data_IF_706825090183
#
_entry.id   IF_706825090183
#
_cell.length_a   1.000
_cell.length_b   1.000
_cell.length_c   1.000
_cell.angle_alpha   90.00
_cell.angle_beta   90.00
_cell.angle_gamma   90.00
#
_symmetry.space_group_name_H-M   'P 1'
#
loop_
_entity.id
_entity.type
_entity.pdbx_description
1 polymer ?
#
# COMPACT_ATOMS: atom_id res chain seq x y z
N UNK A 1 -18.70 9.57 1.78
CA UNK A 1 -19.57 8.45 2.23
C UNK A 1 -18.06 7.33 1.62
N UNK A 2 -17.74 6.75 3.19
CA UNK A 2 -17.37 5.38 3.79
C UNK A 2 -17.26 4.40 2.94
N UNK A 3 -17.03 3.34 2.83
CA UNK A 3 -17.72 1.82 2.61
C UNK A 3 -17.48 1.45 3.80
N UNK A 4 -18.48 0.52 4.25
CA UNK A 4 -18.33 -0.43 5.27
C UNK A 4 -16.77 -0.49 5.23
N UNK A 5 -16.44 -1.20 6.85
CA UNK A 5 -15.10 -2.01 6.96
C UNK A 5 -14.97 -2.97 6.72
N UNK A 6 -15.80 -3.62 6.93
CA UNK A 6 -16.46 -5.00 6.44
C UNK A 6 -17.63 -5.74 6.01
N UNK A 7 -18.10 -6.28 5.19
CA UNK A 7 -19.04 -6.87 4.75
C UNK A 7 -18.94 -8.34 4.16
N UNK A 8 -19.73 -9.78 4.27
CA UNK A 8 -20.13 -10.71 3.98
C UNK A 8 -21.22 -10.75 2.99
N UNK A 9 -20.99 -11.70 1.98
CA UNK A 9 -22.31 -11.69 0.68
C UNK A 9 -22.46 -10.33 0.04
N UNK A 10 -21.08 -9.87 -0.55
CA UNK A 10 -21.06 -8.21 -1.55
C UNK A 10 -20.65 -8.69 -2.65
N UNK A 11 -20.97 -7.59 -3.53
CA UNK A 11 -20.42 -7.44 -4.99
C UNK A 11 -19.22 -6.13 -4.64
N UNK A 12 -17.70 -6.93 -4.84
CA UNK A 12 -16.79 -5.86 -4.40
C UNK A 12 -16.76 -5.47 -6.26
N UNK A 13 -16.73 -3.94 -6.17
CA UNK A 13 -16.05 -3.72 -7.71
C UNK A 13 -14.66 -3.08 -7.71
N UNK A 14 -13.47 -3.69 -8.26
CA UNK A 14 -11.71 -2.86 -8.14
C UNK A 14 -11.73 -3.05 -9.62
N UNK A 15 -11.47 -1.32 -9.74
CA UNK A 15 -10.42 -0.83 -11.23
C UNK A 15 -9.30 -0.83 -11.14
N UNK A 16 -9.13 -1.69 -12.53
CA UNK A 16 -7.40 -1.41 -12.64
C UNK A 16 -7.72 -0.57 -13.57
N UNK A 17 -6.75 0.48 -13.12
CA UNK A 17 -6.36 1.43 -14.12
C UNK A 17 -5.07 1.34 -14.85
N UNK A 18 -5.03 1.85 -16.25
CA UNK A 18 -3.79 2.17 -17.24
C UNK A 18 -2.97 3.34 -16.48
N UNK A 19 -1.99 3.60 -15.77
CA UNK A 19 -0.75 4.85 -15.68
C UNK A 19 -0.46 5.60 -16.87
N UNK A 20 -0.16 4.43 -18.28
CA UNK A 20 -0.06 5.18 -19.34
C UNK A 20 -0.21 4.85 -20.43
N UNK A 21 0.35 4.84 -21.58
CA UNK A 21 0.03 4.48 -22.86
C UNK A 21 0.01 3.01 -22.63
N UNK A 22 -1.08 2.08 -23.00
CA UNK A 22 -1.53 0.97 -22.77
C UNK A 22 -2.68 0.51 -23.72
N UNK A 23 -3.03 -1.15 -23.50
CA UNK A 23 -4.12 -2.35 -24.24
C UNK A 23 -4.66 -2.86 -22.98
N UNK A 24 -5.78 -2.76 -23.07
CA UNK A 24 -6.51 -3.92 -21.68
C UNK A 24 -6.40 -5.43 -22.82
N UNK A 25 -6.68 -6.01 -22.41
CA UNK A 25 -6.06 -7.62 -22.76
C UNK A 25 -7.35 -8.96 -22.55
N UNK A 26 -8.42 -8.38 -22.00
CA UNK A 26 -9.51 -9.02 -21.00
C UNK A 26 -11.02 -8.40 -21.69
N UNK A 27 -11.99 -9.07 -21.74
CA UNK A 27 -13.61 -8.79 -22.27
C UNK A 27 -14.16 -8.54 -21.26
N UNK A 28 -15.71 -8.07 -21.13
CA UNK A 28 -16.82 -8.06 -20.35
C UNK A 28 -16.93 -9.53 -20.44
N UNK A 29 -17.75 -9.95 -19.13
CA UNK A 29 -17.73 -11.29 -18.63
C UNK A 29 -16.85 -12.55 -18.69
N UNK A 30 -15.46 -11.78 -18.72
CA UNK A 30 -14.06 -12.55 -18.78
C UNK A 30 -13.92 -13.17 -17.46
N UNK A 31 -13.65 -14.34 -17.04
CA UNK A 31 -13.29 -14.71 -15.66
C UNK A 31 -11.75 -14.49 -15.33
N UNK A 32 -11.53 -13.86 -14.59
CA UNK A 32 -9.87 -13.36 -14.15
C UNK A 32 -9.54 -14.00 -12.63
N UNK A 33 -8.16 -14.09 -12.90
CA UNK A 33 -7.47 -14.78 -11.41
C UNK A 33 -6.72 -13.30 -11.46
N UNK A 34 -5.76 -13.36 -10.06
CA UNK A 34 -5.24 -12.39 -9.07
C UNK A 34 -3.82 -11.89 -10.13
N UNK A 35 -3.45 -13.27 -10.60
CA UNK A 35 -2.44 -13.12 -11.70
C UNK A 35 -2.45 -12.87 -12.97
N UNK A 36 -4.28 -12.73 -13.30
CA UNK A 36 -4.38 -12.50 -14.83
C UNK A 36 -3.94 -11.38 -15.31
N UNK A 37 -3.21 -10.94 -16.08
CA UNK A 37 -2.58 -9.66 -17.29
C UNK A 37 -4.06 -9.09 -17.90
N UNK A 38 -4.57 -8.35 -16.90
CA UNK A 38 -5.76 -7.77 -17.58
C UNK A 38 -5.16 -6.69 -18.66
N UNK A 39 -4.22 -5.73 -18.49
CA UNK A 39 -3.37 -4.83 -19.85
C UNK A 39 -2.17 -5.14 -19.70
N UNK A 40 -1.40 -4.17 -20.41
CA UNK A 40 -0.44 -3.90 -20.50
C UNK A 40 -0.13 -2.04 -20.31
N UNK A 41 0.70 -1.43 -20.10
CA UNK A 41 1.08 0.36 -19.50
C UNK A 41 2.14 -0.01 -19.90
N UNK A 42 2.59 1.26 -20.31
CA UNK A 42 3.75 2.09 -20.14
C UNK A 42 3.51 3.47 -19.60
N UNK A 43 3.94 3.57 -18.24
CA UNK A 43 3.54 4.40 -17.21
C UNK A 43 4.62 5.56 -17.25
N UNK A 44 4.38 6.55 -17.30
CA UNK A 44 5.86 7.65 -17.21
C UNK A 44 6.80 7.05 -16.38
N UNK A 45 8.02 7.36 -16.68
CA UNK A 45 9.58 6.96 -15.91
C UNK A 45 9.90 8.28 -15.40
N UNK A 46 10.03 7.95 -14.09
CA UNK A 46 10.36 9.25 -13.42
C UNK A 46 11.81 9.79 -13.48
N UNK A 47 11.98 11.02 -13.87
CA UNK A 47 13.47 11.48 -14.23
C UNK A 47 14.37 11.50 -12.96
N UNK A 48 15.82 10.83 -13.25
CA UNK A 48 16.88 10.57 -12.71
C UNK A 48 17.58 12.16 -12.55
N UNK A 49 17.86 12.52 -11.66
CA UNK A 49 18.96 13.55 -11.56
C UNK A 49 20.16 13.26 -10.82
N UNK A 50 21.52 13.30 -11.73
CA UNK A 50 22.58 12.88 -11.28
C UNK A 50 23.37 13.86 -11.38
N UNK A 51 24.14 14.12 -10.35
CA UNK A 51 25.30 15.32 -9.74
C UNK A 51 26.44 15.16 -11.01
N UNK A 52 26.15 15.02 -11.70
CA UNK A 52 27.62 14.48 -12.55
C UNK A 52 29.28 15.42 -12.37
N UNK A 53 28.67 16.66 -11.47
CA UNK A 53 29.75 17.90 -11.24
C UNK A 53 30.39 17.56 -10.44
N UNK A 54 29.37 17.21 -9.09
CA UNK A 54 29.67 16.68 -7.49
C UNK A 54 30.83 15.45 -7.91
N UNK A 55 30.21 14.33 -8.76
CA UNK A 55 30.74 12.82 -9.10
C UNK A 55 31.84 13.12 -9.21
N UNK A 56 32.12 14.11 -10.21
CA UNK A 56 33.46 13.97 -10.98
C UNK A 56 34.52 14.85 -10.20
N UNK A 57 33.90 15.56 -9.30
CA UNK A 57 34.45 16.65 -8.36
C UNK A 57 35.02 17.85 -9.60
N UNK A 58 34.48 18.18 -10.03
CA UNK A 58 35.05 19.21 -10.97
C UNK A 58 33.85 20.42 -11.16
N UNK A 59 33.70 21.69 -11.30
CA UNK A 59 32.72 22.90 -11.77
C UNK A 59 31.64 22.67 -12.49
N UNK A 60 30.78 22.71 -12.53
CA UNK A 60 29.46 22.52 -13.54
C UNK A 60 29.92 22.75 -14.59
N UNK A 61 30.98 23.92 -14.91
CA UNK A 61 30.96 24.10 -16.49
C UNK A 61 32.56 23.23 -17.29
N UNK A 62 33.22 22.64 -16.06
CA UNK A 62 34.07 21.60 -16.77
C UNK A 62 33.63 20.35 -16.60
N UNK A 63 32.48 20.15 -16.18
CA UNK A 63 32.01 18.90 -16.49
C UNK A 63 31.09 18.87 -17.15
N UNK A 64 30.39 19.54 -17.87
CA UNK A 64 29.81 19.92 -19.11
C UNK A 64 30.56 19.39 -20.44
N UNK A 65 31.85 20.21 -20.05
CA UNK A 65 33.14 19.41 -21.39
C UNK A 65 33.47 18.16 -21.28
N UNK A 66 33.54 17.18 -19.62
CA UNK A 66 33.43 15.57 -19.56
C UNK A 66 32.44 15.24 -19.70
N UNK A 67 31.35 15.88 -20.81
CA UNK A 67 30.34 14.94 -20.68
C UNK A 67 30.53 14.26 -21.96
N UNK A 68 30.59 12.94 -22.27
CA UNK A 68 30.58 11.59 -23.17
C UNK A 68 29.80 11.36 -23.99
N UNK A 69 28.28 12.19 -23.76
CA UNK A 69 26.67 11.74 -24.34
C UNK A 69 26.66 13.16 -24.21
N UNK A 70 25.44 12.83 -25.54
CA UNK A 70 24.69 14.52 -26.08
C UNK A 70 23.39 14.39 -24.95
N UNK A 71 23.06 16.13 -24.70
CA UNK A 71 21.35 15.74 -24.36
C UNK A 71 20.38 15.32 -25.71
N UNK A 72 19.71 14.36 -25.25
CA UNK A 72 18.89 14.04 -26.50
C UNK A 72 19.33 11.96 -26.94
N UNK A 73 20.55 12.42 -26.28
CA UNK A 73 21.21 11.03 -26.72
C UNK A 73 20.59 9.90 -25.84
N UNK A 74 20.23 8.79 -26.30
CA UNK A 74 20.13 7.04 -25.82
C UNK A 74 20.99 6.82 -25.14
N UNK A 75 21.36 6.68 -23.93
CA UNK A 75 22.19 5.52 -23.10
C UNK A 75 22.14 4.47 -22.61
N UNK A 76 22.76 3.27 -22.28
CA UNK A 76 22.38 2.01 -21.73
C UNK A 76 22.64 1.97 -20.35
N UNK A 77 21.85 1.62 -19.31
CA UNK A 77 22.66 1.04 -17.61
C UNK A 77 24.34 0.60 -17.66
N UNK A 78 24.68 1.65 -16.68
CA UNK A 78 26.44 1.44 -16.60
C UNK A 78 27.39 1.75 -18.12
N UNK A 79 26.45 2.80 -19.13
CA UNK A 79 27.16 3.68 -19.92
C UNK A 79 27.53 4.44 -19.08
N UNK A 80 29.04 5.46 -19.56
CA UNK A 80 29.93 6.55 -19.61
C UNK A 80 29.08 7.89 -19.82
N UNK A 81 28.28 8.27 -18.85
CA UNK A 81 27.98 9.98 -19.07
C UNK A 81 29.10 11.09 -19.19
N UNK A 82 29.90 10.81 -18.06
CA UNK A 82 30.90 11.89 -18.10
C UNK A 82 32.11 11.08 -17.46
N UNK A 83 33.49 11.76 -18.22
CA UNK A 83 35.02 11.28 -17.61
C UNK A 83 35.68 12.61 -17.41
N UNK A 84 36.20 12.51 -16.59
CA UNK A 84 37.39 13.67 -16.51
C UNK A 84 39.04 12.92 -16.03
N UNK A 85 39.81 13.09 -16.66
CA UNK A 85 40.94 12.54 -16.64
C UNK A 85 41.94 13.86 -15.68
N UNK A 86 42.51 13.29 -14.44
CA UNK A 86 43.60 13.97 -13.87
C UNK A 86 45.16 13.40 -14.32
N UNK A 87 46.11 14.29 -14.07
CA UNK A 87 47.81 13.32 -13.82
C UNK A 87 47.43 11.98 -13.12
N UNK A 88 46.76 12.10 -11.95
CA UNK A 88 46.85 10.79 -11.15
C UNK A 88 45.56 9.93 -10.84
N UNK A 89 44.43 10.26 -11.48
CA UNK A 89 43.11 9.59 -11.70
C UNK A 89 41.99 9.75 -12.71
N UNK A 90 41.55 8.74 -12.93
CA UNK A 90 40.42 9.12 -13.74
C UNK A 90 38.65 8.62 -13.15
N UNK A 91 38.24 9.64 -13.59
CA UNK A 91 36.57 9.52 -12.17
C UNK A 91 35.86 9.27 -13.54
N UNK A 92 34.94 8.37 -13.47
CA UNK A 92 33.54 8.45 -14.53
C UNK A 92 32.38 8.38 -13.44
N UNK A 93 31.71 9.45 -14.26
CA UNK A 93 29.99 9.12 -13.78
C UNK A 93 29.47 8.07 -15.02
N UNK A 94 28.40 7.03 -14.49
CA UNK A 94 27.91 5.80 -14.85
C UNK A 94 26.35 6.05 -14.66
N UNK A 95 25.36 5.85 -16.04
CA UNK A 95 24.33 6.10 -16.45
C UNK A 95 23.83 4.83 -14.76
N UNK A 96 22.94 5.12 -14.09
CA UNK A 96 22.35 4.45 -13.38
C UNK A 96 21.14 3.17 -13.99
N UNK A 97 20.60 3.75 -14.95
CA UNK A 97 19.86 3.00 -15.63
C UNK A 97 19.86 3.48 -17.27
N UNK A 98 18.91 2.36 -18.06
CA UNK A 98 18.47 2.88 -19.82
C UNK A 98 17.71 4.21 -19.70
N UNK A 99 18.14 5.14 -20.34
CA UNK A 99 17.35 6.40 -20.64
C UNK A 99 17.71 7.40 -21.41
N UNK A 100 17.80 8.33 -21.70
CA UNK A 100 17.51 9.52 -22.64
C UNK A 100 18.59 10.57 -21.47
N UNK A 101 19.05 11.05 -21.75
CA UNK A 101 19.90 12.19 -21.34
C UNK A 101 19.20 13.30 -21.43
N UNK A 102 18.12 13.99 -20.97
CA UNK A 102 17.24 15.01 -21.37
C UNK A 102 17.17 16.24 -21.14
N UNK A 103 18.53 16.75 -20.09
CA UNK A 103 18.88 18.00 -20.24
C UNK A 103 20.56 17.98 -18.98
N UNK A 104 21.13 18.91 -18.97
CA UNK A 104 22.18 19.25 -18.31
C UNK A 104 22.36 20.62 -17.87
N UNK A 105 22.00 21.08 -16.46
CA UNK A 105 22.45 22.21 -15.78
C UNK A 105 23.70 22.64 -15.92
N UNK A 106 24.03 23.80 -16.42
CA UNK A 106 25.65 24.04 -16.08
C UNK A 106 25.63 25.15 -15.05
N UNK A 107 24.85 25.40 -14.41
CA UNK A 107 24.95 26.17 -13.11
C UNK A 107 24.56 25.22 -12.09
N UNK A 108 24.13 24.52 -11.83
CA UNK A 108 24.41 23.29 -10.72
C UNK A 108 24.77 21.83 -10.95
N UNK A 109 25.03 21.89 -12.37
CA UNK A 109 25.91 20.42 -12.71
C UNK A 109 24.98 19.01 -12.57
N UNK A 110 23.68 19.08 -12.57
CA UNK A 110 23.12 18.35 -12.37
C UNK A 110 22.81 17.85 -13.69
N UNK A 111 22.85 16.29 -14.01
CA UNK A 111 21.97 16.20 -15.60
C UNK A 111 20.81 15.51 -14.86
N UNK A 112 19.54 15.48 -16.21
CA UNK A 112 18.27 14.94 -15.95
C UNK A 112 18.51 13.55 -16.58
N UNK A 113 18.51 12.37 -16.98
CA UNK A 113 18.32 11.15 -17.31
C UNK A 113 16.61 10.68 -17.10
N UNK A 114 16.31 10.36 -18.31
CA UNK A 114 14.50 10.09 -18.40
C UNK A 114 14.79 8.46 -18.98
N UNK A 115 14.72 7.58 -17.80
CA UNK A 115 14.47 6.52 -18.18
C UNK A 115 13.62 5.65 -19.48
N UNK A 116 14.41 4.88 -19.65
CA UNK A 116 13.41 4.18 -21.06
C UNK A 116 12.07 3.44 -20.46
N UNK A 117 10.48 3.81 -20.94
CA UNK A 117 9.97 3.60 -20.01
C UNK A 117 9.57 2.09 -20.43
N UNK A 118 9.38 0.97 -19.32
CA UNK A 118 9.26 -0.30 -19.83
C UNK A 118 7.65 -0.86 -19.58
N UNK A 119 7.22 -1.46 -20.75
CA UNK A 119 6.00 -1.93 -20.70
C UNK A 119 6.02 -3.25 -18.94
N UNK A 120 4.79 -2.86 -18.36
CA UNK A 120 4.11 -3.07 -17.25
C UNK A 120 3.39 -3.84 -17.57
N UNK A 121 2.97 -4.70 -16.93
CA UNK A 121 1.77 -6.21 -16.71
C UNK A 121 0.76 -5.34 -15.49
N UNK A 122 -0.39 -4.63 -16.32
CA UNK A 122 -1.67 -4.94 -15.44
C UNK A 122 -2.40 -6.26 -15.46
N UNK A 123 -2.19 -6.36 -13.76
CA UNK A 123 -2.61 -7.83 -12.83
C UNK A 123 -4.22 -7.08 -12.18
N UNK A 124 -4.70 -8.46 -12.51
CA UNK A 124 -6.14 -8.06 -11.85
C UNK A 124 -6.35 -8.34 -10.50
N UNK A 125 -5.41 -8.51 -9.97
CA UNK A 125 -5.19 -8.81 -8.67
C UNK A 125 -6.45 -9.21 -7.39
N UNK A 126 -7.45 -9.14 -8.52
CA UNK A 126 -8.54 -10.18 -7.29
C UNK A 126 -9.51 -11.39 -8.48
N UNK A 127 -9.27 -12.06 -7.94
CA UNK A 127 -10.60 -13.17 -8.58
C UNK A 127 -11.92 -12.74 -9.02
N UNK A 128 -12.56 -12.70 -9.95
CA UNK A 128 -14.02 -12.33 -10.26
C UNK A 128 -13.81 -11.94 -12.25
N UNK A 129 -15.22 -12.07 -12.57
CA UNK A 129 -15.71 -11.36 -13.55
C UNK A 129 -15.47 -10.03 -13.63
N UNK A 130 -14.74 -9.74 -15.06
CA UNK A 130 -14.74 -8.20 -15.60
C UNK A 130 -16.16 -7.73 -16.33
N UNK A 131 -16.95 -6.76 -15.24
CA UNK A 131 -17.75 -6.25 -15.77
C UNK A 131 -17.86 -5.67 -16.58
N UNK A 132 -16.96 -4.50 -16.66
CA UNK A 132 -17.04 -3.05 -17.44
C UNK A 132 -15.50 -2.90 -17.80
N UNK A 133 -15.54 -2.56 -19.37
CA UNK A 133 -14.35 -2.16 -19.73
C UNK A 133 -14.11 -0.74 -20.49
N UNK A 134 -13.06 0.19 -20.13
CA UNK A 134 -13.22 1.26 -20.89
C UNK A 134 -11.71 0.94 -21.51
N UNK A 135 -11.60 1.06 -22.72
CA UNK A 135 -10.72 0.75 -23.63
C UNK A 135 -9.03 1.96 -23.51
N UNK A 136 -8.06 1.47 -23.32
CA UNK A 136 -7.47 2.31 -22.93
C UNK A 136 -7.11 2.96 -21.81
N UNK A 137 -7.87 2.56 -20.97
CA UNK A 137 -8.24 3.33 -19.45
C UNK A 137 -8.44 2.98 -18.43
N UNK A 138 -8.89 1.86 -18.44
CA UNK A 138 -9.53 0.88 -16.97
C UNK A 138 -10.14 -0.34 -17.34
N UNK A 139 -10.20 -1.53 -16.78
CA UNK A 139 -11.19 -2.73 -16.45
C UNK A 139 -11.63 -2.79 -15.44
N UNK A 140 -13.22 -2.93 -15.17
CA UNK A 140 -13.86 -3.16 -13.31
C UNK A 140 -13.41 -4.76 -13.43
N UNK A 141 -13.45 -4.97 -12.44
CA UNK A 141 -13.88 -6.79 -11.72
C UNK A 141 -14.58 -6.59 -10.56
N UNK A 142 -15.89 -7.74 -11.12
CA UNK A 142 -17.00 -7.40 -9.93
C UNK A 142 -16.22 -8.95 -9.31
N UNK A 143 -16.07 -8.77 -7.89
CA UNK A 143 -15.92 -10.17 -7.20
C UNK A 143 -17.13 -10.08 -6.24
N UNK A 144 -17.84 -11.24 -6.17
CA UNK A 144 -18.57 -11.83 -5.24
C UNK A 144 -18.05 -12.52 -4.28
N UNK A 145 -18.59 -12.15 -2.75
CA UNK A 145 -18.03 -12.75 -1.70
C UNK A 145 -18.00 -11.59 -0.24
N UNK A 146 -16.80 -11.91 0.42
CA UNK A 146 -16.26 -10.76 1.41
C UNK A 146 -15.58 -9.94 1.07
N UNK A 147 -15.55 -8.89 1.63
CA UNK A 147 -14.22 -7.45 2.25
C UNK A 147 -14.21 -7.22 3.45
N UNK A 148 -13.24 -6.61 3.41
CA UNK A 148 -12.26 -6.34 4.58
C UNK A 148 -11.28 -5.14 4.61
N UNK A 149 -11.65 -4.21 4.71
CA UNK A 149 -10.64 -3.18 4.52
C UNK A 149 -9.85 -2.98 6.02
N UNK A 150 -8.78 -2.51 5.98
CA UNK A 150 -7.77 -2.05 7.14
C UNK A 150 -7.67 -1.21 7.16
N UNK A 151 -6.70 -0.36 8.65
CA UNK A 151 -6.41 0.75 8.92
C UNK A 151 -5.09 0.90 8.39
N UNK A 152 -3.80 0.53 8.19
CA UNK A 152 -2.83 0.39 8.31
C UNK A 152 -2.73 -0.81 7.19
N UNK A 153 -1.88 -0.67 6.10
CA UNK A 153 -1.11 -1.95 5.71
C UNK A 153 0.30 -1.41 5.21
N UNK A 154 1.49 -2.67 5.17
CA UNK A 154 2.42 -2.15 4.25
C UNK A 154 2.75 -3.22 3.61
N UNK A 155 3.58 -3.46 2.41
CA UNK A 155 3.98 -4.45 1.73
C UNK A 155 3.36 -4.24 0.26
N UNK A 156 3.44 -5.12 -0.69
CA UNK A 156 3.19 -5.22 -1.78
C UNK A 156 2.14 -6.28 -1.85
N UNK A 157 0.84 -6.04 -3.22
CA UNK A 157 -0.34 -6.99 -3.21
C UNK A 157 -0.09 -8.60 -2.88
N UNK A 158 -0.87 -9.08 -2.09
CA UNK A 158 -0.93 -10.52 -1.81
C UNK A 158 -1.94 -11.34 -2.02
N UNK A 159 -1.57 -12.69 -2.63
CA UNK A 159 -3.29 -13.83 -2.46
C UNK A 159 -2.79 -14.85 -2.13
N UNK A 160 -3.61 -15.64 -1.78
CA UNK A 160 -3.42 -17.06 -1.15
C UNK A 160 -4.68 -17.39 -0.23
N UNK A 161 -4.34 -18.67 0.29
CA UNK A 161 -5.73 -19.19 1.19
C UNK A 161 -5.76 -18.49 2.55
N UNK A 162 -6.99 -18.10 3.04
CA UNK A 162 -6.92 -16.94 4.77
C UNK A 162 -6.83 -18.30 5.22
N UNK A 163 -6.13 -18.11 6.18
CA UNK A 163 -5.97 -19.34 7.66
C UNK A 163 -6.03 -18.85 8.60
N UNK A 164 -6.63 -18.86 9.98
CA UNK A 164 -6.71 -18.95 11.02
C UNK A 164 -5.60 -19.19 12.05
N UNK A 165 -4.80 -18.40 12.68
CA UNK A 165 -3.48 -18.64 13.37
C UNK A 165 -4.26 -19.30 14.94
N UNK A 166 -5.24 -18.42 15.17
CA UNK A 166 -6.07 -18.16 16.61
C UNK A 166 -7.20 -18.31 16.58
N UNK A 167 -8.14 -18.67 17.68
CA UNK A 167 -8.97 -19.37 17.98
C UNK A 167 -10.10 -18.10 18.24
N UNK A 168 -9.86 -17.03 18.68
CA UNK A 168 -9.83 -15.76 19.24
C UNK A 168 -9.53 -14.35 18.49
N UNK A 169 -10.56 -13.56 18.45
CA UNK A 169 -9.97 -11.86 17.98
C UNK A 169 -8.97 -11.47 18.88
N UNK A 170 -8.39 -11.65 20.12
CA UNK A 170 -7.92 -11.40 21.13
C UNK A 170 -6.98 -12.33 21.32
N UNK A 171 -6.67 -13.38 21.05
CA UNK A 171 -5.70 -14.19 21.25
C UNK A 171 -3.96 -13.66 19.90
N UNK A 172 -2.43 -13.28 20.82
CA UNK A 172 -1.70 -13.33 19.93
C UNK A 172 -0.96 -14.89 19.43
N UNK A 173 -0.70 -14.88 18.65
CA UNK A 173 0.26 -16.32 17.90
C UNK A 173 1.68 -15.60 18.31
N UNK A 174 2.04 -17.18 19.08
CA UNK A 174 3.51 -17.31 19.16
C UNK A 174 4.40 -17.64 18.26
N UNK A 175 5.32 -17.41 17.68
CA UNK A 175 5.67 -17.58 16.40
C UNK A 175 6.54 -19.06 16.46
N UNK A 176 6.43 -20.09 17.58
CA UNK A 176 6.66 -21.10 17.37
C UNK A 176 5.64 -22.47 17.08
N UNK A 177 4.35 -21.69 17.01
CA UNK A 177 3.08 -21.76 16.69
C UNK A 177 3.17 -22.00 15.46
N UNK A 178 4.08 -21.05 14.42
CA UNK A 178 3.51 -20.79 13.10
C UNK A 178 4.61 -22.29 12.73
N UNK A 179 4.19 -22.96 11.74
CA UNK A 179 4.45 -24.11 10.83
C UNK A 179 4.17 -24.18 9.55
N UNK A 180 4.32 -25.41 8.69
CA UNK A 180 4.28 -25.31 7.11
C UNK A 180 3.15 -25.22 6.96
N UNK A 181 1.71 -25.23 7.47
CA UNK A 181 0.51 -25.21 7.28
C UNK A 181 0.44 -23.92 6.57
N UNK A 182 0.78 -23.06 7.40
CA UNK A 182 0.47 -21.30 6.99
C UNK A 182 1.44 -21.01 5.41
N UNK A 183 2.40 -21.95 4.94
CA UNK A 183 2.91 -21.39 3.41
C UNK A 183 2.38 -20.93 2.66
N UNK A 184 2.69 -19.81 2.23
CA UNK A 184 1.75 -19.30 0.99
C UNK A 184 0.30 -18.76 1.62
N UNK A 185 -0.19 -18.66 2.55
CA UNK A 185 -1.10 -18.05 3.39
C UNK A 185 -1.53 -16.43 3.64
N UNK A 186 -2.78 -16.58 3.71
CA UNK A 186 -2.91 -15.20 4.08
C UNK A 186 -3.66 -15.58 5.49
N UNK A 187 -2.37 -15.21 6.63
CA UNK A 187 -2.52 -15.89 7.88
C UNK A 187 -3.20 -14.55 8.74
N UNK A 188 -4.59 -14.96 9.75
CA UNK A 188 -4.86 -14.22 10.65
C UNK A 188 -4.83 -14.57 12.10
N UNK A 189 -4.09 -13.47 12.82
CA UNK A 189 -3.70 -13.85 13.86
C UNK A 189 -4.48 -13.53 14.96
N UNK A 190 -6.30 -12.71 14.99
CA UNK A 190 -6.63 -11.91 16.36
C UNK A 190 -5.81 -10.76 16.72
N UNK A 191 -5.36 -11.45 17.72
CA UNK A 191 -4.59 -9.63 18.54
C UNK A 191 -3.33 -9.24 17.78
N UNK A 192 -2.67 -8.71 18.55
CA UNK A 192 -1.07 -8.61 18.45
C UNK A 192 0.06 -9.40 17.71
N UNK A 193 0.64 -8.72 16.62
CA UNK A 193 2.02 -9.28 16.29
C UNK A 193 3.30 -9.03 17.07
N UNK A 194 3.73 -9.94 16.81
CA UNK A 194 5.44 -9.80 17.38
C UNK A 194 6.40 -9.75 16.14
N UNK A 195 7.11 -8.78 16.49
CA UNK A 195 8.60 -8.57 15.18
C UNK A 195 8.97 -10.52 15.31
N UNK A 196 8.92 -11.15 16.15
CA UNK A 196 9.08 -12.74 15.97
C UNK A 196 8.71 -13.45 14.84
N UNK A 197 7.25 -13.27 15.32
CA UNK A 197 6.10 -13.64 14.36
C UNK A 197 5.92 -13.52 13.34
N UNK A 198 6.23 -12.03 12.60
CA UNK A 198 6.73 -11.18 11.15
C UNK A 198 7.60 -12.23 10.80
N UNK A 199 9.17 -12.11 11.15
CA UNK A 199 9.95 -13.04 10.61
C UNK A 199 9.98 -14.33 10.32
N UNK A 200 9.05 -15.17 11.57
CA UNK A 200 8.85 -16.51 11.19
C UNK A 200 7.44 -17.02 9.99
N UNK A 201 6.61 -15.77 9.83
CA UNK A 201 5.72 -15.47 8.93
C UNK A 201 6.62 -15.51 7.32
N UNK A 202 7.67 -14.15 7.40
CA UNK A 202 8.39 -14.54 6.71
C UNK A 202 9.59 -16.01 5.96
N UNK A 203 9.92 -16.43 6.79
CA UNK A 203 10.31 -17.42 6.75
C UNK A 203 9.46 -19.11 6.03
N UNK A 204 8.41 -18.78 6.59
CA UNK A 204 7.34 -19.93 6.28
C UNK A 204 6.82 -19.47 4.99
N UNK A 205 7.24 -18.36 3.79
CA UNK A 205 7.01 -17.40 2.82
C UNK A 205 5.01 -17.58 3.24
N UNK A 206 4.51 -17.19 4.31
CA UNK A 206 3.46 -16.09 4.50
C UNK A 206 3.45 -15.22 3.64
N UNK A 207 2.18 -15.06 2.71
CA UNK A 207 1.89 -13.75 1.76
C UNK A 207 1.35 -12.87 2.59
N UNK A 208 0.45 -12.96 3.38
CA UNK A 208 -0.14 -11.89 4.19
C UNK A 208 -0.38 -12.21 5.89
N UNK A 209 0.02 -11.37 6.49
CA UNK A 209 -0.55 -11.33 7.91
C UNK A 209 -1.54 -10.17 8.68
N UNK A 210 -2.53 -10.57 8.70
CA UNK A 210 -3.65 -9.87 8.86
C UNK A 210 -4.27 -10.07 10.73
N UNK A 211 -3.75 -8.89 11.58
CA UNK A 211 -3.70 -8.63 13.06
C UNK A 211 -4.58 -7.69 13.39
N UNK A 212 -5.25 -7.39 14.57
CA UNK A 212 -5.52 -6.58 15.46
C UNK A 212 -4.98 -5.45 15.46
N UNK A 213 -3.44 -5.66 15.50
CA UNK A 213 -2.48 -4.10 16.11
C UNK A 213 -1.06 -5.33 16.07
N UNK A 214 -0.42 -3.83 16.35
CA UNK A 214 1.43 -4.34 16.06
C UNK A 214 1.89 -3.17 17.08
N UNK A 215 2.64 -3.53 17.86
CA UNK A 215 3.42 -2.40 18.63
C UNK A 215 4.07 -1.56 18.01
N UNK A 216 4.23 -0.24 17.70
CA UNK A 216 5.30 0.77 16.67
C UNK A 216 6.93 0.33 17.18
N UNK A 217 7.46 -0.31 18.61
CA UNK A 217 8.40 -1.04 18.62
C UNK A 217 9.20 -2.29 18.11
N UNK A 218 7.55 -3.05 18.03
CA UNK A 218 7.62 -4.23 17.79
C UNK A 218 7.85 -4.70 15.81
N UNK A 219 7.31 -3.64 15.14
CA UNK A 219 7.40 -2.92 13.76
C UNK A 219 8.67 -2.88 13.28
N UNK A 220 9.15 -1.57 14.51
CA UNK A 220 10.27 -1.26 14.27
C UNK A 220 11.73 -2.36 14.00
N UNK A 221 11.31 -3.04 15.24
CA UNK A 221 12.37 -4.15 14.94
C UNK A 221 12.59 -5.07 13.93
N UNK A 222 11.02 -5.13 13.27
CA UNK A 222 10.88 -5.97 12.34
C UNK A 222 11.32 -5.82 11.10
N UNK A 223 11.68 -4.31 11.13
CA UNK A 223 11.60 -3.28 9.59
C UNK A 223 13.54 -3.06 10.33
N UNK A 224 13.95 -3.50 11.16
CA UNK A 224 15.62 -3.26 10.90
C UNK A 224 16.16 -1.75 11.44
N UNK A 225 14.94 -1.10 12.46
CA UNK A 225 15.55 0.05 13.15
C UNK A 225 16.41 -0.39 14.31
N UNK A 226 17.67 0.22 14.43
CA UNK A 226 18.21 0.25 15.44
C UNK A 226 17.79 0.41 16.48
N UNK A 227 18.13 -0.53 17.60
CA UNK A 227 17.66 -0.57 19.06
C UNK A 227 18.31 0.53 19.81
N UNK A 228 16.81 0.63 20.27
CA UNK A 228 16.93 2.68 21.20
C UNK A 228 16.40 3.61 20.20
N UNK A 229 16.10 3.91 19.38
CA UNK A 229 15.57 4.56 18.03
C UNK A 229 13.80 4.26 18.33
N UNK A 230 14.03 5.33 19.09
CA UNK A 230 12.33 5.94 18.64
C UNK A 230 11.35 5.97 17.55
N UNK A 231 10.95 4.82 17.35
CA UNK A 231 10.02 4.47 16.05
C UNK A 231 8.69 5.27 16.56
N UNK A 232 8.21 6.92 16.17
CA UNK A 232 7.22 7.22 16.14
C UNK A 232 6.18 6.58 15.59
N UNK A 233 4.56 6.95 15.59
CA UNK A 233 4.17 6.02 14.72
C UNK A 233 3.59 6.94 13.65
N UNK A 234 4.12 8.21 13.81
CA UNK A 234 3.33 8.97 12.66
C UNK A 234 4.58 8.78 11.44
N UNK A 235 6.02 8.30 11.81
CA UNK A 235 6.61 7.80 11.00
C UNK A 235 6.28 6.60 10.33
N UNK A 236 6.18 5.95 10.90
CA UNK A 236 4.89 4.39 10.62
C UNK A 236 4.34 4.62 9.49
N UNK A 237 3.35 4.93 9.59
CA UNK A 237 2.49 5.85 9.01
C UNK A 237 2.57 6.04 7.38
N UNK A 238 4.20 6.21 7.31
CA UNK A 238 4.57 6.65 5.93
C UNK A 238 5.37 5.50 5.29
N UNK A 239 5.63 4.75 6.02
CA UNK A 239 6.54 3.62 5.87
C UNK A 239 5.71 2.50 5.07
N UNK A 240 5.00 2.72 4.06
CA UNK A 240 3.85 1.51 3.02
C UNK A 240 5.17 1.25 1.93
N UNK A 241 5.82 1.43 1.72
CA UNK A 241 6.85 1.42 0.71
C UNK A 241 8.38 0.71 1.56
N UNK A 242 8.32 -0.19 1.96
CA UNK A 242 9.29 -0.61 2.53
C UNK A 242 9.72 -1.32 1.58
N UNK A 243 10.27 -1.12 0.84
CA UNK A 243 11.06 -2.36 -0.37
C UNK A 243 12.30 -2.86 0.16
N UNK A 244 11.69 -4.06 1.12
CA UNK A 244 12.33 -5.17 1.24
C UNK A 244 12.17 -6.00 -0.50
N UNK A 245 13.44 -6.06 -1.46
CA UNK A 245 13.67 -6.94 -2.94
C UNK A 245 12.06 -7.04 -3.29
N UNK A 246 12.07 -6.98 -4.37
CA UNK A 246 10.77 -6.78 -5.40
C UNK A 246 10.10 -8.47 -5.22
N UNK A 247 10.98 -9.81 -4.63
CA UNK A 247 10.72 -10.63 -4.57
C UNK A 247 9.88 -11.41 -3.81
N UNK A 248 10.07 -11.35 -2.07
CA UNK A 248 8.61 -11.44 -1.56
C UNK A 248 8.60 -11.18 -0.20
N UNK A 249 8.29 -9.53 -0.05
CA UNK A 249 7.93 -9.21 1.17
C UNK A 249 6.70 -9.37 1.57
N UNK A 250 6.41 -9.77 3.12
CA UNK A 250 4.93 -9.84 3.61
C UNK A 250 4.48 -9.07 3.66
N UNK A 251 3.32 -8.87 3.29
CA UNK A 251 2.28 -8.13 3.42
C UNK A 251 1.73 -7.87 4.95
N UNK A 252 1.89 -7.04 5.68
CA UNK A 252 1.06 -6.46 7.00
C UNK A 252 -0.28 -5.47 6.70
N UNK A 253 -1.42 -6.25 7.27
CA UNK A 253 -2.63 -5.69 7.80
C UNK A 253 -2.64 -5.25 8.97
N UNK A 254 -3.35 -4.31 9.47
CA UNK A 254 -4.21 -4.14 10.70
C UNK A 254 -4.91 -3.65 10.48
N UNK A 255 -6.32 -4.16 11.49
CA UNK A 255 -7.98 -3.60 11.63
C UNK A 255 -8.12 -2.85 12.54
N UNK A 256 -7.25 -2.96 13.75
CA UNK A 256 -7.49 -2.28 14.44
C UNK A 256 -6.34 -1.00 15.01
N UNK A 257 -5.49 -1.27 14.27
CA UNK A 257 -3.96 -0.36 14.31
C UNK A 257 -2.54 -0.58 14.72
N UNK A 258 -2.21 0.45 15.51
CA UNK A 258 -1.24 0.46 16.29
C UNK A 258 -1.59 0.16 17.58
N UNK A 259 -0.72 -0.64 18.40
CA UNK A 259 -1.17 -0.82 19.80
C UNK A 259 -2.79 -1.61 20.14
N UNK A 260 -3.41 -1.64 18.75
CA UNK A 260 -4.53 -2.21 18.81
C UNK A 260 -4.68 -3.79 19.57
N UNK A 261 -5.32 -4.58 20.32
CA UNK A 261 -5.11 -5.82 21.25
C UNK A 261 -5.70 -6.54 20.58
N UNK A 262 -6.61 -6.44 20.13
CA UNK A 262 -7.59 -7.33 19.39
C UNK A 262 -8.45 -6.89 17.68
N UNK A 263 -8.71 -8.08 16.82
CA UNK A 263 -9.59 -7.50 15.74
C UNK A 263 -10.85 -7.19 16.55
N UNK A 264 -11.82 -6.55 15.95
CA UNK A 264 -13.35 -6.09 15.60
C UNK A 264 -14.21 -7.55 15.64
N UNK A 265 -15.33 -7.51 16.43
CA UNK A 265 -15.87 -8.96 16.67
C UNK A 265 -16.49 -9.14 15.21
N UNK A 266 -17.18 -8.13 14.01
CA UNK A 266 -17.73 -8.53 13.22
C UNK A 266 -17.09 -8.45 12.15
N UNK A 267 -15.78 -7.15 12.02
CA UNK A 267 -14.31 -8.02 10.97
C UNK A 267 -13.46 -9.64 11.36
N UNK A 268 -13.80 -10.09 12.74
CA UNK A 268 -13.36 -11.76 13.02
C UNK A 268 -14.31 -12.55 12.86
N UNK A 269 -15.56 -12.26 12.63
CA UNK A 269 -16.72 -12.87 12.38
C UNK A 269 -16.69 -13.42 10.53
N UNK A 270 -16.35 -12.04 9.62
CA UNK A 270 -16.11 -12.08 8.73
C UNK A 270 -15.10 -13.28 7.79
N UNK A 271 -13.67 -13.11 8.48
CA UNK A 271 -12.70 -13.38 8.64
C UNK A 271 -12.83 -14.88 8.63
N UNK A 272 -13.19 -15.84 9.85
CA UNK A 272 -13.80 -16.27 10.45
C UNK A 272 -14.64 -17.27 9.21
N UNK A 273 -15.82 -16.71 9.04
CA UNK A 273 -16.38 -17.40 7.34
C UNK A 273 -15.39 -17.73 6.06
N UNK A 274 -14.10 -16.92 5.86
CA UNK A 274 -13.03 -16.92 5.09
C UNK A 274 -12.34 -18.32 5.29
N UNK A 275 -12.85 -18.30 6.41
CA UNK A 275 -11.17 -19.70 6.83
C UNK A 275 -11.41 -20.68 5.32
N UNK A 276 -9.77 -21.03 4.98
CA UNK A 276 -9.94 -21.96 3.69
C UNK A 276 -9.97 -21.67 2.01
N UNK A 277 -10.55 -20.29 2.50
CA UNK A 277 -11.22 -19.59 0.83
C UNK A 277 -10.06 -18.81 0.11
N UNK A 278 -9.70 -18.52 -0.95
CA UNK A 278 -8.58 -17.78 -1.70
C UNK A 278 -9.47 -16.70 -1.47
N UNK A 279 -8.16 -15.80 -0.90
CA UNK A 279 -7.99 -14.11 -0.89
C UNK A 279 -7.22 -12.92 -1.53
N UNK A 280 -7.42 -12.33 -1.87
CA UNK A 280 -6.71 -11.08 -2.29
C UNK A 280 -6.49 -9.96 -1.45
N UNK A 281 -5.50 -9.46 -1.21
CA UNK A 281 -4.72 -8.21 -0.32
C UNK A 281 -4.59 -7.16 -1.80
N UNK A 282 -4.81 -5.71 -1.39
CA UNK A 282 -4.27 -5.11 -2.27
C UNK A 282 -3.84 -3.75 -1.13
N UNK A 283 -3.02 -3.50 -1.41
CA UNK A 283 -2.35 -2.53 -0.44
C UNK A 283 -1.39 -1.36 -1.26
N UNK A 284 -1.58 -1.34 -2.29
CA UNK A 284 0.09 -0.33 -2.81
C UNK A 284 -1.06 1.13 -3.44
N UNK A 285 -2.50 1.11 -2.90
CA UNK A 285 -3.09 2.81 -4.04
C UNK A 285 -3.29 3.42 -3.28
N UNK A 286 -2.31 4.39 -1.91
CA UNK A 286 -3.17 4.84 -0.84
C UNK A 286 -3.35 6.21 -2.33
N UNK A 287 -4.72 7.06 -1.57
CA UNK A 287 -4.87 7.40 -0.03
C UNK A 287 -5.89 6.04 0.47
N UNK A 288 -6.55 5.04 -0.91
CA UNK A 288 -7.00 3.67 -0.30
C UNK A 288 -6.58 2.84 0.90
N UNK A 289 -7.33 2.73 1.90
CA UNK A 289 -6.86 1.87 2.64
C UNK A 289 -6.75 0.05 2.11
N UNK A 290 -5.37 -0.74 3.02
CA UNK A 290 -5.61 -2.43 2.61
C UNK A 290 -7.04 -2.78 2.78
N UNK A 291 -6.89 -3.51 1.63
CA UNK A 291 -8.54 -4.00 1.54
C UNK A 291 -7.95 -5.78 1.42
N UNK A 292 -8.27 -6.85 1.71
CA UNK A 292 -8.95 -8.11 1.70
C UNK A 292 -10.31 -8.16 0.94
N UNK A 293 -9.84 -8.84 -0.67
CA UNK A 293 -11.27 -9.30 -0.99
C UNK A 293 -10.98 -10.64 -1.17
N UNK A 294 -12.37 -11.66 -1.06
CA UNK A 294 -12.45 -13.25 -0.91
C UNK A 294 -13.55 -13.61 -1.47
N UNK A 295 -12.88 -14.57 -2.66
CA UNK A 295 -14.36 -14.72 -3.27
C UNK A 295 -15.09 -16.07 -2.72
N UNK A 296 -16.36 -15.64 -2.79
CA UNK A 296 -17.38 -16.76 -2.11
C UNK A 296 -17.68 -17.51 -3.69
N UNK A 297 -18.27 -19.03 -3.26
CA UNK A 297 -18.53 -19.78 -4.21
C UNK A 297 -19.98 -19.14 -4.54
N UNK A 298 -20.01 -18.94 -5.94
CA UNK A 298 -21.56 -18.55 -6.56
C UNK A 298 -22.84 -19.11 -5.88
N UNK A 299 -22.74 -20.18 -5.49
CA UNK A 299 -23.72 -21.02 -4.67
C UNK A 299 -24.19 -20.51 -3.19
N UNK A 300 -22.95 -19.71 -3.04
CA UNK A 300 -23.12 -19.15 -1.35
C UNK A 300 -24.02 -17.32 -1.68
N UNK A 301 -23.66 -17.05 -2.54
CA UNK A 301 -24.06 -15.93 -3.00
C UNK A 301 -24.91 -15.86 -3.77
N UNK A 302 -26.40 -15.97 -3.57
CA UNK A 302 -27.31 -15.62 -4.40
C UNK A 302 -28.04 -13.85 -4.50
N UNK A 303 -27.20 -13.27 -3.79
CA UNK A 303 -28.23 -11.93 -3.57
C UNK A 303 -26.74 -10.87 -3.27
N UNK A 304 -25.55 -10.85 -4.06
CA UNK A 304 -24.69 -10.08 -3.73
C UNK A 304 -25.10 -8.74 -3.78
N UNK A 305 -25.31 -7.48 -2.65
CA UNK A 305 -25.59 -6.63 -2.08
C UNK A 305 -24.12 -6.09 -2.35
N UNK A 306 -24.26 -4.56 -3.19
CA UNK A 306 -23.28 -4.16 -3.24
C UNK A 306 -22.64 -3.66 -2.09
N UNK A 307 -21.49 -3.00 -2.14
CA UNK A 307 -20.82 -2.58 -0.67
C UNK A 307 -21.54 -1.49 -0.23
N UNK A 308 -22.37 -1.67 1.22
CA UNK A 308 -22.60 -0.47 1.80
C UNK A 308 -21.73 0.60 1.84
N UNK A 309 -22.12 1.92 2.17
CA UNK A 309 -21.36 2.77 2.27
C UNK A 309 -22.04 3.07 3.61
N UNK A 310 -20.56 3.46 4.44
CA UNK A 310 -21.01 4.26 6.24
C UNK A 310 -20.96 5.31 5.61
N UNK A 311 -22.18 6.31 6.20
CA UNK A 311 -22.40 7.37 6.32
C UNK A 311 -21.70 7.76 7.52
N UNK A 312 -20.77 8.79 7.46
CA UNK A 312 -20.04 9.52 8.19
C UNK A 312 -21.11 11.00 8.30
N UNK A 313 -21.84 10.90 9.69
CA UNK A 313 -22.68 11.58 10.16
C UNK A 313 -22.64 11.52 11.72
N UNK A 314 -23.84 12.85 11.86
CA UNK A 314 -23.66 12.93 13.74
C UNK A 314 -23.92 11.35 14.40
N UNK A 315 -23.30 11.37 15.63
CA UNK A 315 -23.65 10.25 16.05
C UNK A 315 -22.66 8.69 15.89
N UNK A 316 -22.12 9.09 14.84
CA UNK A 316 -21.07 7.81 13.85
C UNK A 316 -19.95 7.65 14.51
N UNK A 317 -19.69 6.21 15.34
CA UNK A 317 -18.17 6.24 15.96
C UNK A 317 -17.28 5.97 14.37
N UNK A 318 -15.95 6.53 15.06
CA UNK A 318 -15.46 6.45 13.79
C UNK A 318 -13.51 6.71 14.84
N UNK A 319 -12.83 5.71 13.62
CA UNK A 319 -11.35 5.65 14.01
C UNK A 319 -10.42 6.70 13.45
N UNK A 320 -9.59 7.80 14.32
CA UNK A 320 -8.87 8.67 13.72
C UNK A 320 -7.95 8.18 12.93
N UNK A 321 -7.18 8.06 11.83
CA UNK A 321 -6.45 7.48 10.73
C UNK A 321 -5.13 8.17 10.69
N UNK A 322 -4.85 9.28 11.00
CA UNK A 322 -3.94 10.21 11.07
C UNK A 322 -3.71 11.40 11.88
N UNK A 323 -2.70 11.94 12.06
CA UNK A 323 -2.45 12.95 12.69
C UNK A 323 -2.16 12.76 14.18
N UNK A 324 -2.08 13.49 15.18
CA UNK A 324 -1.47 13.41 16.83
C UNK A 324 -2.53 12.81 17.33
N UNK A 325 -3.69 12.28 16.52
CA UNK A 325 -4.42 11.79 17.69
C UNK A 325 -4.96 10.67 16.54
N UNK A 326 -3.95 9.98 15.87
CA UNK A 326 -4.36 8.64 14.96
C UNK A 326 -4.53 7.81 16.09
N UNK A 327 -4.59 6.38 15.27
CA UNK A 327 -5.73 5.41 15.92
C UNK A 327 -6.37 5.69 17.34
N UNK A 328 -7.06 6.57 17.38
CA UNK A 328 -8.18 7.31 18.77
C UNK A 328 -9.45 6.82 17.97
N UNK A 329 -10.16 6.19 18.62
CA UNK A 329 -11.56 5.78 18.51
C UNK A 329 -12.50 7.18 19.27
N UNK A 330 -13.45 7.86 18.30
CA UNK A 330 -14.21 8.74 18.58
C UNK A 330 -15.60 9.00 17.92
N UNK A 331 -16.36 9.83 18.42
CA UNK A 331 -17.82 9.81 17.88
C UNK A 331 -17.95 11.14 17.05
N UNK A 332 -18.22 11.05 16.16
CA UNK A 332 -19.04 12.46 15.63
C UNK A 332 -20.11 13.45 15.92
N UNK A 333 -19.38 14.52 16.42
CA UNK A 333 -20.29 15.26 17.29
C UNK A 333 -21.30 16.04 16.60
N UNK A 334 -20.75 16.44 15.16
CA UNK A 334 -22.09 16.85 14.42
C UNK A 334 -21.84 16.41 13.16
N UNK A 335 -22.40 16.04 12.30
CA UNK A 335 -22.60 15.65 10.69
C UNK A 335 -22.33 17.06 9.47
N UNK A 336 -21.36 17.95 10.43
CA UNK A 336 -21.27 19.37 10.02
C UNK A 336 -20.04 19.05 9.39
N UNK A 337 -19.40 19.65 7.87
CA UNK A 337 -18.55 19.45 7.38
C UNK A 337 -17.50 21.26 7.57
N UNK A 338 -16.93 21.07 8.05
CA UNK A 338 -15.92 22.49 8.24
C UNK A 338 -14.80 22.88 7.39
N UNK A 339 -14.60 23.81 6.63
CA UNK A 339 -13.09 23.98 6.44
C UNK A 339 -11.82 24.24 7.51
N UNK A 340 -11.50 23.80 7.71
CA UNK A 340 -10.06 24.00 9.21
C UNK A 340 -8.84 24.35 8.10
N UNK A 341 -7.95 25.66 8.92
CA UNK A 341 -6.34 24.97 8.31
C UNK A 341 -5.93 24.27 9.71
N UNK A 342 -5.00 23.83 8.57
CA UNK A 342 -4.11 22.94 9.17
C UNK A 342 -3.02 23.20 9.60
N UNK A 343 -2.07 23.17 10.83
CA UNK A 343 -0.80 23.61 10.99
C UNK A 343 0.44 24.04 10.18
N UNK A 344 0.25 22.90 8.92
CA UNK A 344 0.87 22.94 7.58
C UNK A 344 0.48 24.47 6.77
N UNK A 345 -0.64 25.05 7.73
CA UNK A 345 -1.43 26.14 6.47
C UNK A 345 -2.12 25.51 5.37
N UNK A 346 -2.57 24.42 5.05
CA UNK A 346 -3.09 23.58 4.04
C UNK A 346 -4.54 23.80 4.84
N UNK A 347 -5.52 24.04 3.76
CA UNK A 347 -6.79 24.05 4.28
C UNK A 347 -7.49 23.25 3.59
N UNK A 348 -8.22 22.21 4.59
CA UNK A 348 -9.27 21.07 4.72
C UNK A 348 -10.36 20.69 5.11
N UNK A 349 -11.44 19.94 4.28
CA UNK A 349 -12.30 19.47 5.22
C UNK A 349 -12.15 19.18 6.16
N UNK A 350 -12.71 18.79 7.54
CA UNK A 350 -12.88 18.49 8.55
C UNK A 350 -14.19 18.02 9.20
N UNK A 351 -14.64 17.21 10.25
CA UNK A 351 -15.23 17.24 11.25
C UNK A 351 -14.90 17.15 12.70
N UNK A 352 -16.34 17.67 13.64
CA UNK A 352 -15.77 17.45 14.79
C UNK A 352 -15.87 16.25 15.20
N UNK A 353 -15.17 15.74 16.32
CA UNK A 353 -15.40 14.39 16.46
C UNK A 353 -14.71 14.17 17.97
N UNK A 354 -15.42 13.75 19.09
CA UNK A 354 -15.56 13.79 20.51
C UNK A 354 -14.48 12.36 20.70
N UNK A 355 -13.46 12.22 21.93
CA UNK A 355 -13.07 11.30 21.88
C UNK A 355 -13.35 10.44 23.23
N UNK A 356 -13.19 9.27 23.82
CA UNK A 356 -13.78 8.66 24.92
C UNK A 356 -13.18 9.82 26.28
N UNK A 357 -12.33 10.19 26.15
CA UNK A 357 -11.50 11.19 26.99
C UNK A 357 -12.60 12.82 27.17
N UNK A 358 -13.42 12.74 26.34
CA UNK A 358 -14.40 13.94 26.28
C UNK A 358 -14.15 15.12 25.91
N UNK A 359 -12.58 15.06 25.03
CA UNK A 359 -11.74 16.08 24.24
C UNK A 359 -12.75 16.35 22.63
N UNK A 360 -12.88 17.35 22.48
CA UNK A 360 -13.57 17.64 21.21
C UNK A 360 -12.19 17.52 19.91
N UNK A 361 -12.03 17.40 18.99
CA UNK A 361 -11.29 17.66 17.89
C UNK A 361 -11.79 17.91 16.60
N UNK A 362 -11.03 19.08 15.73
CA UNK A 362 -11.69 18.77 14.42
C UNK A 362 -10.48 18.02 13.64
N UNK A 363 -10.96 16.96 13.18
CA UNK A 363 -10.34 15.85 12.20
C UNK A 363 -10.68 16.37 11.04
N UNK A 364 -9.92 15.94 9.80
CA UNK A 364 -10.20 15.93 8.74
C UNK A 364 -10.66 15.00 8.02
N UNK A 365 -11.72 14.88 7.05
CA UNK A 365 -12.95 13.75 6.73
C UNK A 365 -11.67 12.57 6.04
N UNK A 366 -10.94 12.82 5.74
CA UNK A 366 -10.30 12.17 4.78
C UNK A 366 -9.57 10.88 6.27
N UNK A 367 -8.85 11.98 7.31
CA UNK A 367 -8.57 10.98 8.68
C UNK A 367 -9.50 10.23 9.82
N UNK A 368 -11.07 10.18 8.99
CA UNK A 368 -12.40 9.61 9.57
C UNK A 368 -12.67 8.25 8.93
N UNK A 369 -12.34 7.50 9.87
CA UNK A 369 -13.51 6.03 8.82
C UNK A 369 -14.31 5.53 9.77
N UNK A 370 -15.48 5.26 9.50
CA UNK A 370 -16.72 4.88 10.01
C UNK A 370 -16.42 3.30 10.51
N UNK A 371 -16.56 3.24 12.05
CA UNK A 371 -16.28 1.94 12.87
C UNK A 371 -17.58 1.90 13.48
N UNK A 372 -17.55 0.31 13.09
CA UNK A 372 -19.12 -0.30 13.84
C UNK A 372 -18.85 -0.34 15.23
N UNK A 373 -19.36 -0.11 16.16
CA UNK A 373 -19.38 -0.32 17.54
C UNK A 373 -19.51 -1.78 17.70
N UNK A 374 -18.84 -3.04 18.58
CA UNK A 374 -19.07 -4.05 18.55
C UNK A 374 -20.15 -3.87 19.29
#
# INVERSE_FOLDING_TARGET
MSTLPYQLNCAVLTERRLHGRGQLRVGSGERVEPRTIVGTDSPPAEPLIINIAADLQETPAAAAQALTVKVGERVARGAVLARAKTAKSVREVRAPESGVLVAYDQTSGLATLLPSSSQVELRATVSGTVRDVVPGQSVTIETRGAYVAGVWGAGGDAYGVVRLATRSRSETVAFEQLDNRFTYSILVTGGTVTAETLARCEELEVRAVIAGGVAPAELGRYLGFEAGVQVLPEALLTLRSVRKDPGQALLIMLLGGFDATEIDEAAWQVLAACEGREGSITSSNWPEPPRLVVQLPTSEVVDAVPLQQAVLGAGATVLILGGPNAQTAATVVDGAVRRISLPSGVAAEAMQVRTDSGKQLDIPVHNLRVIQNP
#
